data_IF_293120417639
#
_entry.id   IF_293120417639
#
_cell.length_a   1.000
_cell.length_b   1.000
_cell.length_c   1.000
_cell.angle_alpha   90.00
_cell.angle_beta   90.00
_cell.angle_gamma   90.00
#
_symmetry.space_group_name_H-M   'P 1'
#
loop_
_entity.id
_entity.type
_entity.pdbx_description
1 polymer ?
#
# COMPACT_ATOMS: atom_id res chain seq x y z
N UNK A 1 -14.59 60.54 -48.52
CA UNK A 1 -15.13 60.66 -47.35
C UNK A 1 -15.18 59.62 -46.26
N UNK A 2 -14.39 59.69 -44.76
CA UNK A 2 -14.59 58.46 -43.52
C UNK A 2 -14.84 57.18 -43.77
N UNK A 3 -13.94 56.68 -42.92
CA UNK A 3 -13.29 56.97 -41.65
C UNK A 3 -12.92 55.21 -41.57
N UNK A 4 -11.50 55.03 -40.97
CA UNK A 4 -11.42 53.86 -40.56
C UNK A 4 -11.58 53.00 -39.09
N UNK A 5 -12.13 51.84 -38.32
CA UNK A 5 -12.31 50.98 -37.64
C UNK A 5 -11.71 49.82 -37.78
N UNK A 6 -10.52 49.93 -37.08
CA UNK A 6 -9.98 48.84 -36.70
C UNK A 6 -10.60 48.17 -35.62
N UNK A 7 -10.68 46.62 -35.13
CA UNK A 7 -11.11 45.99 -34.04
C UNK A 7 -10.10 45.16 -33.42
N UNK A 8 -9.82 45.37 -32.74
CA UNK A 8 -8.80 44.34 -31.65
C UNK A 8 -9.60 43.29 -31.31
N UNK A 9 -10.05 41.92 -31.36
CA UNK A 9 -10.27 41.54 -30.32
C UNK A 9 -9.64 40.07 -29.69
N UNK A 10 -8.75 40.17 -28.88
CA UNK A 10 -8.73 39.31 -27.64
C UNK A 10 -8.70 37.94 -27.96
N UNK A 11 -7.10 37.53 -28.25
CA UNK A 11 -6.40 36.25 -28.04
C UNK A 11 -6.89 35.92 -26.58
N UNK A 12 -7.96 35.01 -26.22
CA UNK A 12 -8.04 34.65 -24.81
C UNK A 12 -7.10 33.11 -24.47
N UNK A 13 -5.88 33.75 -23.82
CA UNK A 13 -4.69 32.98 -23.57
C UNK A 13 -5.68 31.90 -22.30
N UNK A 14 -6.20 30.19 -22.81
CA UNK A 14 -6.37 29.79 -21.62
C UNK A 14 -5.24 29.70 -20.86
N UNK A 15 -5.25 30.36 -19.96
CA UNK A 15 -4.26 29.27 -19.36
C UNK A 15 -5.02 28.33 -18.03
N UNK A 16 -4.95 27.10 -18.59
CA UNK A 16 -5.18 25.91 -17.97
C UNK A 16 -4.37 25.06 -16.78
N UNK A 17 -4.75 25.73 -15.95
CA UNK A 17 -3.95 25.29 -14.92
C UNK A 17 -3.17 24.19 -15.25
N UNK A 18 -1.92 24.13 -14.98
CA UNK A 18 -1.01 23.02 -15.06
C UNK A 18 -1.38 22.79 -13.40
N UNK A 19 -1.89 21.44 -13.76
CA UNK A 19 -2.06 20.64 -12.65
C UNK A 19 -0.49 19.79 -12.31
N UNK A 20 0.30 20.20 -12.06
CA UNK A 20 1.49 20.04 -11.33
C UNK A 20 0.82 18.74 -10.81
N UNK A 21 1.27 17.73 -11.66
CA UNK A 21 1.25 16.35 -11.28
C UNK A 21 2.58 16.39 -9.91
N UNK A 22 2.52 16.63 -8.76
CA UNK A 22 4.08 16.72 -7.79
C UNK A 22 4.16 15.06 -7.93
N UNK A 23 5.17 15.07 -8.65
CA UNK A 23 5.73 13.89 -9.02
C UNK A 23 6.65 13.94 -7.64
N UNK A 24 6.04 13.10 -7.09
CA UNK A 24 7.30 13.05 -5.73
C UNK A 24 8.09 12.78 -6.24
N UNK A 25 9.47 13.40 -5.88
CA UNK A 25 10.99 13.26 -6.29
C UNK A 25 11.42 12.04 -5.20
N UNK A 26 11.20 10.77 -5.82
CA UNK A 26 12.12 9.41 -5.54
C UNK A 26 13.24 9.60 -5.50
N UNK A 27 13.89 8.77 -4.44
CA UNK A 27 15.22 8.66 -4.47
C UNK A 27 15.22 7.01 -4.15
N UNK A 28 16.01 6.40 -4.63
CA UNK A 28 16.05 4.66 -4.43
C UNK A 28 16.82 5.15 -2.17
N UNK A 29 17.12 4.20 -1.85
CA UNK A 29 17.35 3.90 -0.49
C UNK A 29 18.51 3.12 -0.23
N UNK A 30 20.02 3.91 0.04
CA UNK A 30 20.54 2.92 -0.18
C UNK A 30 21.41 1.64 0.87
N UNK A 31 21.85 0.88 0.82
CA UNK A 31 21.83 -0.52 1.78
C UNK A 31 21.38 -0.13 3.85
N UNK A 32 22.23 0.85 3.71
CA UNK A 32 22.00 1.30 5.46
C UNK A 32 20.48 1.57 5.43
N UNK A 33 19.90 2.43 5.12
CA UNK A 33 18.58 3.06 4.97
C UNK A 33 17.55 1.76 5.17
N UNK A 34 17.86 1.10 4.16
CA UNK A 34 16.82 -0.48 3.55
C UNK A 34 16.94 -1.40 4.94
N UNK A 35 18.43 -1.37 5.39
CA UNK A 35 18.38 -2.18 6.31
C UNK A 35 17.98 -1.94 7.51
N UNK A 36 18.00 -0.21 7.72
CA UNK A 36 17.38 0.28 9.24
C UNK A 36 15.95 0.46 9.26
N UNK A 37 15.43 0.21 7.89
CA UNK A 37 13.62 0.25 7.60
C UNK A 37 13.38 -1.42 7.80
N UNK A 38 14.30 -2.23 7.41
CA UNK A 38 13.76 -3.59 7.47
C UNK A 38 13.78 -4.04 9.85
N UNK A 39 14.84 -3.71 9.82
CA UNK A 39 14.83 -3.69 11.38
C UNK A 39 13.83 -3.19 12.04
N UNK A 40 13.42 -1.99 11.69
CA UNK A 40 12.07 -1.21 11.90
C UNK A 40 10.96 -2.23 11.42
N UNK A 41 10.71 -2.53 10.56
CA UNK A 41 9.85 -3.28 9.86
C UNK A 41 9.41 -4.10 10.68
N UNK A 42 10.40 -5.53 11.51
CA UNK A 42 10.03 -6.72 11.67
C UNK A 42 10.50 -6.37 13.25
N UNK A 43 10.61 -5.20 13.78
CA UNK A 43 11.07 -5.05 15.35
C UNK A 43 12.09 -5.65 15.58
N UNK A 44 13.04 -5.61 14.97
CA UNK A 44 14.92 -6.48 14.83
C UNK A 44 15.86 -6.70 13.14
N UNK A 45 16.85 -7.23 13.63
CA UNK A 45 17.37 -7.61 12.43
C UNK A 45 16.58 -8.76 11.79
N UNK A 46 16.25 -8.99 10.55
CA UNK A 46 15.64 -10.01 9.82
C UNK A 46 16.42 -11.41 9.93
N UNK A 47 15.93 -12.64 10.00
CA UNK A 47 16.65 -13.72 10.34
C UNK A 47 16.37 -14.76 9.12
N UNK A 48 16.51 -15.76 8.68
CA UNK A 48 16.03 -16.52 7.38
C UNK A 48 14.74 -16.26 6.74
N UNK A 49 13.76 -15.78 7.80
CA UNK A 49 12.53 -15.48 7.46
C UNK A 49 11.70 -14.31 8.26
N UNK A 50 11.61 -13.26 8.43
CA UNK A 50 10.45 -12.60 8.98
C UNK A 50 9.28 -12.12 8.86
N UNK A 51 8.43 -12.09 9.52
CA UNK A 51 6.82 -11.39 9.27
C UNK A 51 6.14 -10.16 10.31
N UNK A 52 5.44 -8.85 10.11
CA UNK A 52 5.24 -8.31 10.38
C UNK A 52 3.54 -8.12 10.06
N UNK A 53 2.95 -8.19 11.38
CA UNK A 53 1.69 -7.78 11.39
C UNK A 53 0.64 -6.62 10.95
N UNK A 54 0.10 -6.09 10.38
CA UNK A 54 -0.73 -4.68 11.22
C UNK A 54 -2.48 -4.96 10.78
N UNK A 55 -3.40 -4.36 11.60
CA UNK A 55 -4.34 -4.34 11.36
C UNK A 55 -5.32 -3.15 11.57
N UNK A 56 -6.09 -2.69 10.62
CA UNK A 56 -7.13 -1.65 10.67
C UNK A 56 -8.62 -2.15 11.15
N UNK A 57 -9.40 -2.11 11.92
CA UNK A 57 -10.62 -2.07 12.10
C UNK A 57 -11.91 -1.03 12.41
N UNK A 58 -12.73 -0.41 11.40
CA UNK A 58 -13.39 0.67 11.82
C UNK A 58 -14.90 0.22 12.64
N UNK A 59 -14.83 0.89 13.39
CA UNK A 59 -16.22 0.83 13.73
C UNK A 59 -17.22 1.77 13.68
N UNK A 60 -18.88 1.45 13.58
CA UNK A 60 -20.03 1.89 12.82
C UNK A 60 -19.73 3.78 13.06
N UNK A 61 -19.30 4.21 14.13
CA UNK A 61 -19.49 5.82 14.28
C UNK A 61 -17.87 6.59 13.39
N UNK A 62 -17.23 5.63 13.11
CA UNK A 62 -16.22 6.08 11.85
C UNK A 62 -16.53 6.29 10.81
N UNK A 63 -16.96 4.87 10.57
CA UNK A 63 -17.93 4.65 8.93
C UNK A 63 -18.83 6.07 8.63
N UNK A 64 -19.44 6.21 9.70
CA UNK A 64 -20.54 7.41 9.45
C UNK A 64 -20.13 8.64 9.40
N UNK A 65 -18.85 8.93 9.62
CA UNK A 65 -18.24 10.46 9.50
C UNK A 65 -17.57 10.15 7.98
N UNK A 66 -17.07 8.64 7.85
CA UNK A 66 -16.30 8.89 6.41
C UNK A 66 -17.31 7.74 5.17
N UNK A 67 -18.00 8.72 5.26
CA UNK A 67 -19.30 8.02 4.26
C UNK A 67 -18.89 7.34 2.73
N UNK A 68 -17.89 8.03 2.08
CA UNK A 68 -17.31 7.48 1.09
C UNK A 68 -15.74 6.27 1.30
N UNK A 69 -15.89 6.23 2.54
CA UNK A 69 -15.28 4.64 2.85
C UNK A 69 -15.94 3.54 2.42
N UNK A 70 -15.07 2.81 1.57
CA UNK A 70 -15.46 1.62 1.28
C UNK A 70 -14.93 0.16 2.33
N UNK A 71 -13.45 0.34 2.43
CA UNK A 71 -13.05 -0.32 3.42
C UNK A 71 -13.56 -0.66 5.18
N UNK A 72 -13.86 -1.37 5.40
CA UNK A 72 -14.81 -1.69 6.75
C UNK A 72 -13.31 -2.13 7.62
N UNK A 73 -12.33 -2.78 7.33
CA UNK A 73 -11.32 -3.66 7.97
C UNK A 73 -10.13 -4.08 6.83
N UNK A 74 -8.97 -3.79 7.52
CA UNK A 74 -7.81 -4.38 6.55
C UNK A 74 -6.64 -4.98 7.84
N UNK A 75 -5.94 -5.66 6.77
CA UNK A 75 -4.89 -6.56 7.59
C UNK A 75 -3.69 -6.44 6.31
N UNK A 76 -2.43 -6.36 7.07
CA UNK A 76 -1.47 -6.51 6.18
C UNK A 76 -0.09 -7.36 6.69
N UNK A 77 -0.07 -7.85 6.14
CA UNK A 77 1.09 -9.08 6.19
C UNK A 77 2.23 -8.87 5.73
N UNK A 78 3.65 -8.66 6.50
CA UNK A 78 4.82 -8.35 5.36
C UNK A 78 5.51 -9.34 5.42
N UNK A 79 6.34 -9.76 4.57
CA UNK A 79 7.57 -11.33 4.94
C UNK A 79 8.77 -10.70 4.26
N UNK A 80 9.58 -10.95 4.69
CA UNK A 80 10.62 -11.32 4.27
C UNK A 80 11.70 -12.82 4.93
N UNK A 81 11.79 -12.78 3.40
CA UNK A 81 12.98 -14.06 3.42
C UNK A 81 14.22 -14.39 2.68
N UNK A 82 15.36 -14.49 3.29
CA UNK A 82 16.44 -14.08 2.73
C UNK A 82 16.98 -15.62 1.50
N UNK A 83 17.15 -15.08 0.07
CA UNK A 83 17.60 -16.43 -0.47
C UNK A 83 19.26 -16.59 -0.10
N UNK A 84 19.24 -17.92 -0.23
CA UNK A 84 20.97 -18.71 -0.13
C UNK A 84 21.53 -18.69 -1.41
N UNK A 85 21.49 -18.02 -2.27
CA UNK A 85 22.31 -18.15 -3.64
C UNK A 85 22.58 -16.34 -3.89
N UNK A 86 21.83 -15.28 -3.59
CA UNK A 86 21.80 -13.86 -3.59
C UNK A 86 22.19 -13.18 -2.12
N UNK A 87 22.19 -14.18 -1.33
CA UNK A 87 22.29 -12.96 0.11
C UNK A 87 21.47 -12.26 0.32
N UNK A 88 20.11 -11.45 -0.76
CA UNK A 88 19.38 -10.86 -0.33
C UNK A 88 18.49 -10.59 0.52
N UNK A 89 17.63 -10.16 1.09
CA UNK A 89 16.62 -9.86 1.50
C UNK A 89 15.45 -9.55 0.47
N UNK A 90 14.38 -10.25 0.41
CA UNK A 90 13.52 -10.47 -0.42
C UNK A 90 11.74 -10.40 0.77
N UNK A 91 11.68 -8.91 -0.09
CA UNK A 91 10.39 -8.66 0.76
C UNK A 91 9.21 -8.78 0.31
N UNK A 92 8.04 -9.83 0.53
CA UNK A 92 6.63 -9.64 0.52
C UNK A 92 6.12 -9.27 0.99
N UNK A 93 4.63 -9.08 0.64
CA UNK A 93 3.35 -8.35 1.44
C UNK A 93 1.93 -9.84 0.57
N UNK A 94 1.04 -9.45 2.23
CA UNK A 94 -0.59 -9.91 1.75
C UNK A 94 -0.92 -8.48 2.39
N UNK A 95 -2.60 -8.70 1.39
CA UNK A 95 -3.41 -7.41 1.95
C UNK A 95 -4.58 -8.42 2.18
N UNK A 96 -5.37 -8.31 3.09
CA UNK A 96 -6.52 -8.74 3.20
C UNK A 96 -7.67 -7.65 3.75
N UNK A 97 -8.35 -7.75 3.24
CA UNK A 97 -9.55 -6.61 3.59
C UNK A 97 -11.14 -6.97 3.69
N UNK A 98 -12.23 -6.78 4.26
CA UNK A 98 -13.50 -6.15 4.01
C UNK A 98 -14.15 -4.91 3.65
N UNK A 99 -15.05 -5.30 2.49
CA UNK A 99 -16.06 -4.10 2.24
C UNK A 99 -17.20 -3.80 3.43
N UNK A 100 -17.39 -2.49 3.65
CA UNK A 100 -18.83 -2.49 4.40
C UNK A 100 -20.03 -2.81 3.94
N UNK A 101 -20.16 -2.63 2.75
CA UNK A 101 -21.40 -2.89 1.46
C UNK A 101 -21.37 -4.33 1.51
N UNK A 102 -20.52 -4.50 1.02
CA UNK A 102 -19.92 -6.46 0.16
C UNK A 102 -19.95 -7.29 1.36
N UNK A 103 -20.19 -8.27 1.23
CA UNK A 103 -19.71 -9.66 2.00
C UNK A 103 -18.56 -10.33 1.25
N UNK A 104 -17.84 -10.54 2.10
CA UNK A 104 -16.38 -11.35 1.76
C UNK A 104 -15.59 -10.98 2.38
N UNK A 105 -14.23 -11.73 2.53
CA UNK A 105 -12.94 -11.65 2.90
C UNK A 105 -12.33 -11.69 1.36
N UNK A 106 -11.74 -10.14 1.08
CA UNK A 106 -10.93 -10.28 0.17
C UNK A 106 -9.26 -9.52 0.19
N UNK A 107 -8.46 -10.82 -0.38
CA UNK A 107 -7.04 -10.59 -0.50
C UNK A 107 -6.36 -10.16 -1.81
N UNK A 108 -5.41 -9.98 -1.57
CA UNK A 108 -3.84 -9.48 -2.78
C UNK A 108 -2.71 -9.42 -1.68
N UNK A 109 -1.97 -10.21 -3.03
CA UNK A 109 -0.74 -10.20 -2.64
C UNK A 109 0.15 -10.08 -4.10
N UNK A 110 1.77 -9.76 -3.25
CA UNK A 110 2.69 -9.68 -4.45
C UNK A 110 4.19 -9.22 -3.66
N UNK A 111 5.02 -9.14 -4.45
CA UNK A 111 7.01 -8.34 -3.71
C UNK A 111 6.76 -7.11 -3.36
N UNK A 112 7.95 -6.91 -2.84
CA UNK A 112 8.09 -5.60 -2.39
C UNK A 112 9.33 -5.24 -2.82
N UNK A 113 9.87 -4.71 -3.82
CA UNK A 113 10.85 -4.19 -4.51
C UNK A 113 11.42 -2.83 -3.40
N UNK A 114 13.05 -2.44 -3.97
CA UNK A 114 13.71 -1.40 -3.73
C UNK A 114 12.39 -0.61 -2.58
N UNK A 115 13.58 0.45 -1.25
CA UNK A 115 12.78 1.14 -0.53
C UNK A 115 13.23 2.41 -0.86
N UNK A 116 12.21 3.24 -1.00
CA UNK A 116 12.37 4.54 -1.55
C UNK A 116 12.17 5.53 -0.61
N UNK A 117 12.66 6.87 -0.62
CA UNK A 117 13.03 7.98 -0.10
C UNK A 117 12.18 8.97 -0.67
N UNK A 118 11.24 9.81 0.41
CA UNK A 118 10.37 10.58 -0.18
C UNK A 118 11.06 12.40 -0.07
N UNK A 119 11.89 12.76 -1.00
CA UNK A 119 12.25 14.46 -0.61
C UNK A 119 11.42 15.34 0.02
N UNK A 120 10.66 15.17 0.60
CA UNK A 120 9.59 15.93 1.05
C UNK A 120 9.36 15.66 2.35
N UNK A 121 8.84 14.58 3.29
CA UNK A 121 8.78 14.14 4.28
C UNK A 121 9.99 13.10 4.91
N UNK A 122 11.02 13.18 4.33
CA UNK A 122 12.01 12.28 5.18
C UNK A 122 11.19 10.60 5.53
N UNK A 123 10.42 10.46 4.82
CA UNK A 123 9.74 9.11 4.56
C UNK A 123 9.93 8.10 3.64
N UNK A 124 10.79 6.85 4.49
CA UNK A 124 10.74 5.48 3.76
C UNK A 124 9.89 4.77 3.43
N UNK A 125 9.57 4.30 2.12
CA UNK A 125 8.18 3.38 1.50
C UNK A 125 8.72 2.24 1.26
N UNK A 126 8.04 1.58 1.38
CA UNK A 126 8.52 -0.03 0.44
C UNK A 126 7.55 0.30 -0.57
N UNK A 127 7.70 0.36 -1.89
CA UNK A 127 7.01 0.15 -2.93
C UNK A 127 6.75 -1.23 -3.10
N UNK A 128 5.42 -2.29 -3.29
CA UNK A 128 4.97 -3.28 -3.18
C UNK A 128 4.29 -3.27 -4.27
N UNK A 129 4.25 -4.33 -5.25
CA UNK A 129 3.49 -4.49 -6.61
C UNK A 129 2.55 -5.75 -6.88
N UNK A 130 1.54 -5.70 -7.21
CA UNK A 130 0.89 -7.20 -7.84
C UNK A 130 1.33 -7.44 -9.25
N UNK A 131 1.79 -8.72 -9.51
CA UNK A 131 1.80 -9.50 -10.43
C UNK A 131 0.75 -9.39 -11.53
N UNK A 132 1.67 -8.88 -12.99
CA UNK A 132 0.60 -9.04 -14.22
C UNK A 132 0.04 -7.74 -14.18
N UNK A 133 0.85 -6.64 -13.99
CA UNK A 133 0.38 -4.94 -14.00
C UNK A 133 -0.90 -4.95 -12.95
N UNK A 134 -1.44 -5.91 -11.88
CA UNK A 134 -2.35 -5.51 -10.67
C UNK A 134 -2.51 -4.62 -9.97
N UNK A 135 -1.22 -3.55 -10.51
CA UNK A 135 -1.55 -2.44 -9.04
C UNK A 135 -0.17 -2.78 -8.21
N UNK A 136 -0.11 -1.94 -7.34
CA UNK A 136 0.37 -1.86 -5.87
C UNK A 136 0.11 -0.66 -4.69
N UNK A 137 0.67 -1.00 -3.88
CA UNK A 137 0.88 0.00 -2.69
C UNK A 137 1.87 0.47 -1.96
N UNK A 138 2.45 1.36 -1.31
CA UNK A 138 3.29 2.26 -0.70
C UNK A 138 3.38 1.41 0.46
N UNK A 139 4.08 1.26 1.71
CA UNK A 139 4.05 0.86 2.90
C UNK A 139 5.32 1.70 3.40
N UNK A 140 4.63 2.82 4.33
CA UNK A 140 5.85 3.23 5.28
C UNK A 140 5.79 2.66 6.76
N UNK A 141 6.58 3.36 7.69
CA UNK A 141 5.91 3.22 9.22
C UNK A 141 6.16 4.27 9.82
N UNK A 142 5.10 4.62 10.58
CA UNK A 142 5.11 5.85 11.55
C UNK A 142 5.78 5.81 12.76
N UNK A 143 6.43 7.29 12.93
CA UNK A 143 7.82 7.08 13.63
C UNK A 143 7.91 6.75 14.64
N UNK A 144 7.17 5.97 15.69
CA UNK A 144 7.16 5.30 16.51
C UNK A 144 7.07 3.61 16.57
N UNK A 145 6.92 3.76 15.29
CA UNK A 145 7.34 1.93 14.58
C UNK A 145 6.46 0.76 15.29
N UNK A 146 4.86 1.60 15.40
CA UNK A 146 3.65 1.28 15.75
C UNK A 146 2.67 0.85 15.22
N UNK A 147 2.75 1.51 13.71
CA UNK A 147 2.03 1.77 12.96
C UNK A 147 2.20 1.36 11.50
N UNK A 148 1.74 0.51 10.51
CA UNK A 148 1.81 1.01 9.00
C UNK A 148 1.25 2.08 8.64
N UNK A 149 1.69 2.78 7.66
CA UNK A 149 0.83 3.22 6.57
C UNK A 149 0.81 3.28 5.42
N UNK A 150 -0.21 2.48 4.92
CA UNK A 150 -0.37 1.94 3.84
C UNK A 150 -1.08 3.24 2.51
N UNK A 151 -0.43 3.41 1.90
CA UNK A 151 -0.84 4.24 0.40
C UNK A 151 -1.42 3.26 -0.57
N UNK A 152 -2.62 3.18 -0.88
CA UNK A 152 -3.46 2.85 -1.97
C UNK A 152 -3.19 3.54 -3.18
N UNK A 153 -3.23 2.71 -4.72
CA UNK A 153 -3.28 3.55 -5.79
C UNK A 153 -3.88 2.84 -6.49
N UNK A 154 -3.73 1.89 -6.49
CA UNK A 154 -4.93 0.59 -7.06
C UNK A 154 -4.29 -0.99 -6.95
N UNK A 155 -5.08 -2.08 -6.43
CA UNK A 155 -4.63 -3.19 -6.60
C UNK A 155 -5.65 -4.61 -7.10
N UNK A 156 -5.12 -5.05 -7.90
CA UNK A 156 -6.07 -6.48 -7.88
C UNK A 156 -6.42 -7.04 -7.01
N UNK A 157 -7.42 -7.36 -6.86
CA UNK A 157 -8.00 -8.44 -5.77
C UNK A 157 -8.88 -9.63 -5.94
N UNK A 158 -8.73 -10.39 -5.18
CA UNK A 158 -9.29 -11.91 -4.95
C UNK A 158 -10.46 -12.32 -3.82
N UNK A 159 -11.64 -13.06 -4.45
CA UNK A 159 -12.48 -13.69 -2.89
C UNK A 159 -10.76 -14.30 -2.57
N UNK A 160 -11.02 -14.87 -1.29
CA UNK A 160 -9.74 -14.68 -0.40
C UNK A 160 -10.70 -17.07 -0.17
N UNK A 161 -9.80 -17.02 -0.81
CA UNK A 161 -9.76 -19.11 -1.14
C UNK A 161 -10.62 -19.18 -2.86
N UNK A 162 -10.82 -18.02 -3.49
CA UNK A 162 -11.46 -18.36 -4.71
C UNK A 162 -10.87 -17.81 -5.43
N UNK A 163 -9.81 -17.67 -6.49
CA UNK A 163 -9.39 -17.66 -7.60
C UNK A 163 -9.93 -17.65 -8.15
N UNK A 164 -11.04 -17.55 -8.63
CA UNK A 164 -11.38 -17.32 -10.53
C UNK A 164 -11.47 -15.57 -10.80
N UNK A 165 -11.05 -15.92 -12.56
CA UNK A 165 -10.41 -15.47 -13.37
C UNK A 165 -11.33 -14.36 -13.61
N UNK A 166 -13.06 -14.53 -13.44
CA UNK A 166 -14.45 -13.76 -14.17
C UNK A 166 -14.97 -13.09 -13.96
N UNK A 167 -13.96 -12.13 -12.61
CA UNK A 167 -14.45 -10.88 -12.49
C UNK A 167 -13.13 -10.07 -12.34
N UNK A 168 -12.91 -9.26 -13.35
CA UNK A 168 -11.50 -8.11 -12.72
C UNK A 168 -11.88 -7.37 -11.19
N UNK A 169 -11.54 -7.53 -10.53
CA UNK A 169 -12.03 -6.72 -9.25
C UNK A 169 -10.80 -6.10 -8.72
N UNK A 170 -10.83 -4.85 -8.95
CA UNK A 170 -9.57 -3.88 -8.14
C UNK A 170 -10.24 -3.07 -7.16
N UNK A 171 -9.20 -2.89 -6.06
CA UNK A 171 -9.75 -2.20 -5.18
C UNK A 171 -9.06 -0.37 -5.29
N UNK A 172 -9.25 0.12 -5.38
CA UNK A 172 -8.92 1.71 -6.11
C UNK A 172 -9.16 2.39 -5.00
N UNK A 173 -7.89 3.48 -4.79
CA UNK A 173 -8.05 4.78 -3.95
C UNK A 173 -9.04 4.93 -4.18
N UNK A 174 -9.64 5.90 -3.17
CA UNK A 174 -10.73 6.60 -3.13
C UNK A 174 -10.16 7.75 -2.12
N UNK A 175 -11.68 8.98 -2.08
CA UNK A 175 -11.03 10.18 -1.12
C UNK A 175 -10.86 9.75 0.46
N UNK A 176 -11.24 8.61 1.03
CA UNK A 176 -11.50 7.98 2.25
C UNK A 176 -10.48 6.43 1.90
N UNK A 177 -10.39 6.29 1.10
CA UNK A 177 -9.53 5.07 1.05
C UNK A 177 -8.30 4.68 0.20
N UNK A 178 -7.71 5.85 0.01
CA UNK A 178 -6.43 6.16 -0.61
C UNK A 178 -5.22 6.01 0.38
N UNK A 179 -5.43 5.83 1.72
CA UNK A 179 -4.46 5.73 2.71
C UNK A 179 -4.75 5.46 4.07
N UNK A 180 -4.46 4.19 4.59
CA UNK A 180 -4.35 3.61 5.75
C UNK A 180 -3.53 3.59 6.69
N UNK A 181 -4.03 3.72 7.95
CA UNK A 181 -2.99 3.82 9.19
C UNK A 181 -3.64 2.21 9.75
N UNK A 182 -2.69 1.28 10.14
CA UNK A 182 -2.86 -0.23 10.13
C UNK A 182 -1.31 -0.31 11.78
N UNK A 183 -2.00 -0.62 12.87
CA UNK A 183 -1.70 -0.85 14.25
C UNK A 183 -0.86 -2.12 13.87
N UNK A 184 0.37 -2.05 14.53
CA UNK A 184 0.96 -3.26 14.49
C UNK A 184 0.24 -4.31 15.32
N UNK A 185 0.41 -5.36 15.38
CA UNK A 185 -0.31 -6.64 15.94
C UNK A 185 0.85 -7.76 16.10
N UNK A 186 0.09 -8.84 17.06
CA UNK A 186 0.95 -10.65 16.44
C UNK A 186 0.71 -11.06 15.28
N UNK A 187 1.67 -11.89 14.95
CA UNK A 187 1.71 -12.59 13.36
C UNK A 187 0.08 -13.43 13.50
N UNK A 188 -0.37 -13.49 15.02
CA UNK A 188 -1.01 -14.73 14.71
C UNK A 188 -2.51 -14.11 14.18
N UNK A 189 -2.73 -12.90 14.01
CA UNK A 189 -3.77 -11.94 13.78
C UNK A 189 -4.24 -11.71 11.99
N UNK A 190 -2.29 -11.96 11.20
CA UNK A 190 -2.64 -12.47 10.27
C UNK A 190 -2.58 -13.75 9.53
N UNK A 191 -2.88 -14.59 10.48
CA UNK A 191 -2.64 -16.31 10.43
C UNK A 191 -3.52 -16.26 8.69
N UNK A 192 -4.85 -15.50 8.85
CA UNK A 192 -6.02 -16.10 7.90
C UNK A 192 -5.10 -15.76 6.27
N UNK A 193 -4.46 -14.83 6.06
CA UNK A 193 -3.58 -14.30 5.09
C UNK A 193 -2.93 -15.23 4.61
N UNK A 194 -2.05 -16.52 5.04
CA UNK A 194 -1.40 -17.45 4.42
C UNK A 194 -2.08 -18.47 3.81
N UNK A 195 -1.54 -18.57 2.48
CA UNK A 195 -1.41 -19.24 1.65
C UNK A 195 -1.19 -20.95 1.69
N UNK A 196 -0.38 -21.24 2.43
CA UNK A 196 0.32 -22.27 2.18
C UNK A 196 1.01 -22.72 4.32
N UNK A 197 0.78 -23.85 4.33
CA UNK A 197 0.77 -24.68 5.98
C UNK A 197 1.93 -24.45 6.61
N UNK A 198 3.57 -24.18 5.71
CA UNK A 198 4.73 -23.76 6.54
C UNK A 198 4.40 -22.27 6.91
N UNK A 199 3.80 -21.25 6.18
CA UNK A 199 3.59 -19.91 6.20
C UNK A 199 2.64 -20.20 7.46
N UNK A 200 1.67 -20.46 7.78
CA UNK A 200 0.50 -20.37 8.40
C UNK A 200 0.97 -21.30 9.74
N UNK A 201 1.72 -21.93 10.12
CA UNK A 201 2.78 -22.54 11.11
C UNK A 201 3.24 -21.55 11.73
N UNK A 202 4.50 -21.24 10.82
CA UNK A 202 5.10 -19.73 11.76
C UNK A 202 4.60 -18.89 12.10
N UNK A 203 3.43 -18.10 11.42
CA UNK A 203 2.77 -17.53 11.70
C UNK A 203 1.95 -17.27 13.08
N UNK A 204 1.46 -18.92 13.70
CA UNK A 204 0.48 -18.88 15.07
C UNK A 204 1.52 -19.41 16.39
N UNK A 205 3.15 -19.78 15.69
CA UNK A 205 4.22 -20.30 16.79
C UNK A 205 4.60 -19.06 17.14
N UNK A 206 4.96 -17.70 16.90
CA UNK A 206 5.35 -16.36 17.05
C UNK A 206 4.44 -15.48 18.37
#
# INVERSE_FOLDING_TARGET
MKLALILPLALVAFIGVARAEEADDFREANKTEAETFNARMYAGTPGKTAYACFVRRYDAEHLARHPKQKVASMKLLVSAESDSEDKQLHNSFRIGFRYRHRSGDFDSSGSCHHTVLTKKADEIRLGCGVDCEGGGIGIALSKDDKSAIVRLESVRIWLHNQPTEDEDRTLVAGSDDGIFRLDRTDTSECAALATDRKELAALRHK
#
